data_IF_219363052438
#
_entry.id   IF_219363052438
#
_cell.length_a   1.000
_cell.length_b   1.000
_cell.length_c   1.000
_cell.angle_alpha   90.00
_cell.angle_beta   90.00
_cell.angle_gamma   90.00
#
_symmetry.space_group_name_H-M   'P 1'
#
loop_
_entity.id
_entity.type
_entity.pdbx_description
1 polymer ?
#
# COMPACT_ATOMS: atom_id res chain seq x y z
N UNK A 1 -42.01 -32.67 -13.20
CA UNK A 1 -40.80 -32.06 -12.94
C UNK A 1 -39.92 -32.69 -13.64
N UNK A 2 -38.72 -31.27 -14.41
CA UNK A 2 -38.22 -32.52 -14.84
C UNK A 2 -36.83 -31.67 -15.55
N UNK A 3 -37.14 -30.34 -16.43
CA UNK A 3 -36.04 -29.63 -16.98
C UNK A 3 -35.72 -28.52 -16.41
N UNK A 4 -36.67 -27.44 -15.64
CA UNK A 4 -36.80 -26.36 -15.80
C UNK A 4 -36.13 -26.79 -13.51
N UNK A 5 -36.46 -27.79 -12.90
CA UNK A 5 -35.80 -27.35 -11.74
C UNK A 5 -33.94 -28.28 -11.80
N UNK A 6 -33.95 -28.94 -12.85
CA UNK A 6 -32.25 -29.47 -12.92
C UNK A 6 -31.65 -28.49 -13.07
N UNK A 7 -32.63 -27.33 -13.97
CA UNK A 7 -31.65 -26.30 -14.78
C UNK A 7 -31.31 -25.33 -13.64
N UNK A 8 -32.76 -24.74 -12.86
CA UNK A 8 -31.74 -24.24 -11.25
C UNK A 8 -31.01 -24.71 -10.77
N UNK A 9 -31.69 -26.06 -10.15
CA UNK A 9 -30.21 -26.41 -9.46
C UNK A 9 -28.66 -26.63 -9.94
N UNK A 10 -28.44 -26.66 -11.34
CA UNK A 10 -27.02 -26.55 -12.00
C UNK A 10 -26.86 -25.02 -11.58
N UNK A 11 -27.56 -24.07 -11.99
CA UNK A 11 -27.31 -22.65 -11.77
C UNK A 11 -27.12 -22.29 -10.36
N UNK A 12 -27.74 -22.64 -9.59
CA UNK A 12 -27.84 -22.34 -8.16
C UNK A 12 -26.20 -23.55 -7.51
N UNK A 13 -25.68 -24.33 -8.03
CA UNK A 13 -24.32 -24.69 -7.60
C UNK A 13 -23.35 -24.12 -8.59
N UNK A 14 -23.74 -23.22 -9.39
CA UNK A 14 -22.70 -22.31 -10.57
C UNK A 14 -22.44 -21.20 -9.55
N UNK A 15 -23.60 -20.68 -9.51
CA UNK A 15 -23.40 -19.45 -8.06
C UNK A 15 -22.56 -19.39 -7.06
N UNK A 16 -22.81 -20.83 -6.14
CA UNK A 16 -22.41 -21.16 -5.00
C UNK A 16 -20.52 -21.45 -5.36
N UNK A 17 -20.66 -22.12 -6.37
CA UNK A 17 -18.94 -22.49 -6.92
C UNK A 17 -18.35 -20.87 -7.15
N UNK A 18 -19.10 -19.95 -7.82
CA UNK A 18 -18.32 -18.70 -8.24
C UNK A 18 -18.10 -17.78 -6.54
N UNK A 19 -19.18 -17.90 -5.83
CA UNK A 19 -19.02 -17.41 -4.96
C UNK A 19 -17.68 -17.90 -4.01
N UNK A 20 -17.72 -19.23 -3.80
CA UNK A 20 -16.16 -19.80 -2.72
C UNK A 20 -15.41 -19.02 -3.51
N UNK A 21 -15.42 -19.51 -5.23
CA UNK A 21 -13.70 -18.85 -5.51
C UNK A 21 -13.74 -17.43 -5.24
N UNK A 22 -14.95 -16.46 -5.28
CA UNK A 22 -14.47 -15.23 -5.04
C UNK A 22 -14.54 -15.04 -3.56
N UNK A 23 -14.84 -15.53 -2.55
CA UNK A 23 -14.52 -15.53 -1.29
C UNK A 23 -12.87 -16.23 -1.10
N UNK A 24 -12.17 -17.13 -2.00
CA UNK A 24 -10.94 -17.78 -1.85
C UNK A 24 -9.53 -16.58 -2.43
N UNK A 25 -10.33 -15.99 -3.92
CA UNK A 25 -9.51 -15.03 -4.08
C UNK A 25 -9.46 -13.89 -3.14
N UNK A 26 -10.39 -13.48 -2.54
CA UNK A 26 -10.40 -11.78 -1.75
C UNK A 26 -9.87 -12.63 -0.56
N UNK A 27 -9.68 -13.70 0.51
CA UNK A 27 -9.16 -14.08 1.32
C UNK A 27 -7.42 -13.76 1.08
N UNK A 28 -7.30 -14.79 0.06
CA UNK A 28 -5.83 -14.85 -0.33
C UNK A 28 -5.26 -13.15 -0.85
N UNK A 29 -5.48 -12.35 -1.43
CA UNK A 29 -5.63 -10.97 -1.75
C UNK A 29 -5.27 -10.48 -0.52
N UNK A 30 -6.07 -10.42 0.68
CA UNK A 30 -5.85 -9.68 1.95
C UNK A 30 -4.70 -10.30 2.66
N UNK A 31 -4.38 -11.96 2.97
CA UNK A 31 -3.44 -11.89 3.18
C UNK A 31 -2.10 -11.82 2.51
N UNK A 32 -1.56 -11.45 0.92
CA UNK A 32 -0.85 -11.31 0.63
C UNK A 32 -0.48 -9.31 1.18
N UNK A 33 -1.42 -8.72 0.75
CA UNK A 33 -1.43 -7.59 1.65
C UNK A 33 -1.20 -6.66 2.57
N UNK A 34 -1.39 -8.31 3.54
CA UNK A 34 -1.25 -7.79 5.30
C UNK A 34 0.18 -8.68 4.92
N UNK A 35 0.97 -9.49 4.23
CA UNK A 35 2.21 -9.32 4.46
C UNK A 35 2.83 -8.65 3.93
N UNK A 36 2.81 -7.86 2.92
CA UNK A 36 3.47 -6.71 2.30
C UNK A 36 3.60 -6.12 3.17
N UNK A 37 2.51 -5.44 3.60
CA UNK A 37 2.61 -4.47 4.72
C UNK A 37 3.42 -4.49 5.65
N UNK A 38 2.89 -5.47 6.41
CA UNK A 38 4.06 -6.10 7.74
C UNK A 38 5.80 -5.47 7.47
N UNK A 39 6.25 -6.55 6.06
CA UNK A 39 7.42 -6.29 6.23
C UNK A 39 7.72 -4.86 5.43
N UNK A 40 6.55 -4.11 4.99
CA UNK A 40 7.33 -2.96 4.35
C UNK A 40 7.20 -2.10 6.11
N UNK A 41 6.37 -2.42 6.88
CA UNK A 41 6.47 -1.68 8.48
C UNK A 41 7.37 -2.51 8.81
N UNK A 42 7.89 -3.29 8.98
CA UNK A 42 9.37 -3.94 9.77
C UNK A 42 10.33 -3.26 8.82
N UNK A 43 10.65 -3.16 7.70
CA UNK A 43 11.70 -2.35 7.46
C UNK A 43 12.05 -1.17 7.11
N UNK A 44 10.65 -0.46 7.56
CA UNK A 44 10.49 0.95 7.37
C UNK A 44 11.24 1.35 8.98
N UNK A 45 10.82 0.35 10.14
CA UNK A 45 11.30 0.83 11.23
C UNK A 45 12.64 0.44 11.46
N UNK A 46 13.42 -0.69 11.00
CA UNK A 46 14.76 -0.64 10.62
C UNK A 46 15.39 0.89 10.21
N UNK A 47 14.99 1.28 9.38
CA UNK A 47 15.76 2.66 8.55
C UNK A 47 15.57 4.03 9.15
N UNK A 48 14.13 3.73 10.09
CA UNK A 48 13.30 4.90 9.88
C UNK A 48 14.29 5.76 11.31
N UNK A 49 14.97 5.35 12.75
CA UNK A 49 15.48 6.23 13.55
C UNK A 49 17.16 6.97 13.09
N UNK A 50 17.88 6.17 12.08
CA UNK A 50 19.08 5.90 11.30
C UNK A 50 18.70 7.37 10.02
N UNK A 51 17.99 6.80 9.34
CA UNK A 51 17.76 7.22 7.91
C UNK A 51 16.58 8.36 7.72
N UNK A 52 15.79 7.94 7.85
CA UNK A 52 14.37 8.81 7.54
C UNK A 52 14.22 10.14 8.41
N UNK A 53 14.45 9.25 10.13
CA UNK A 53 13.73 10.82 10.58
C UNK A 53 14.88 12.14 10.72
N UNK A 54 16.16 11.81 10.75
CA UNK A 54 17.33 12.70 10.63
C UNK A 54 17.13 13.73 9.33
N UNK A 55 16.72 12.96 8.54
CA UNK A 55 16.37 14.03 6.97
C UNK A 55 15.62 14.74 7.18
N UNK A 56 14.19 13.85 7.39
CA UNK A 56 13.09 14.58 7.65
C UNK A 56 13.05 15.68 8.52
N UNK A 57 13.77 15.64 10.03
CA UNK A 57 14.35 16.92 10.56
C UNK A 57 15.04 17.79 10.21
N UNK A 58 15.93 17.32 9.49
CA UNK A 58 17.11 18.23 8.78
C UNK A 58 16.02 19.34 8.06
N UNK A 59 14.97 18.44 7.38
CA UNK A 59 14.43 19.23 5.91
C UNK A 59 13.32 20.11 6.72
N UNK A 60 12.58 19.27 7.07
CA UNK A 60 11.06 20.18 7.27
C UNK A 60 11.01 20.48 9.51
N UNK A 61 12.14 20.26 9.64
CA UNK A 61 12.12 20.23 11.51
C UNK A 61 11.39 19.16 11.94
N UNK A 62 10.96 19.92 13.61
CA UNK A 62 9.71 19.22 13.93
C UNK A 62 8.67 19.68 14.12
N UNK A 63 8.36 18.97 12.77
CA UNK A 63 6.82 19.28 12.16
C UNK A 63 5.66 18.07 12.68
N UNK A 64 4.52 18.86 13.25
CA UNK A 64 3.19 18.01 14.09
C UNK A 64 2.58 16.78 13.07
N UNK A 65 2.81 17.06 11.62
CA UNK A 65 1.48 16.63 10.54
C UNK A 65 3.27 16.90 9.52
N UNK A 66 3.08 15.82 9.04
CA UNK A 66 3.59 15.34 7.89
C UNK A 66 2.17 14.79 6.65
N UNK A 67 2.68 14.73 5.71
CA UNK A 67 2.09 13.80 4.48
C UNK A 67 2.71 12.94 3.78
N UNK A 68 2.32 11.64 3.64
CA UNK A 68 3.11 10.69 2.80
C UNK A 68 2.42 9.78 1.75
N UNK A 69 3.23 9.60 1.03
CA UNK A 69 2.23 7.95 -0.22
C UNK A 69 3.39 7.26 -0.33
N UNK A 70 2.73 6.04 -1.08
CA UNK A 70 3.72 4.69 -1.12
C UNK A 70 3.15 4.35 -2.69
N UNK A 71 4.24 4.36 -3.48
CA UNK A 71 3.89 3.78 -4.49
C UNK A 71 4.99 3.04 -5.29
N UNK A 72 4.86 2.13 -6.31
CA UNK A 72 5.53 1.42 -6.89
C UNK A 72 6.71 2.11 -7.51
N UNK A 73 8.39 1.03 -7.15
CA UNK A 73 9.09 2.03 -8.35
C UNK A 73 9.35 1.13 -9.82
N UNK A 74 10.04 1.73 -10.34
CA UNK A 74 9.98 1.80 -11.77
C UNK A 74 11.13 0.45 -12.09
N UNK A 75 11.66 -0.15 -10.76
CA UNK A 75 12.40 -1.47 -10.26
C UNK A 75 11.41 -2.16 -9.91
N UNK A 76 11.57 -3.58 -10.42
CA UNK A 76 10.84 -5.10 -9.48
C UNK A 76 10.87 -4.94 -8.40
N UNK A 77 10.74 -4.64 -7.16
CA UNK A 77 10.83 -5.00 -5.79
C UNK A 77 10.79 -3.79 -5.27
N UNK A 78 10.57 -2.20 -6.10
CA UNK A 78 10.80 -1.27 -5.29
C UNK A 78 9.93 -0.56 -4.98
N UNK A 79 9.91 -0.16 -4.02
CA UNK A 79 8.77 0.75 -3.20
C UNK A 79 9.34 2.38 -3.09
N UNK A 80 8.82 3.79 -3.40
CA UNK A 80 9.08 4.60 -3.50
C UNK A 80 7.81 5.15 -1.78
N UNK A 81 8.74 5.72 -1.22
CA UNK A 81 8.20 6.86 -0.05
C UNK A 81 8.39 7.70 -0.33
N UNK A 82 7.43 8.81 -0.75
CA UNK A 82 7.23 10.32 -0.75
C UNK A 82 6.31 11.18 0.23
N UNK A 83 7.59 12.32 0.93
CA UNK A 83 6.77 12.68 2.45
C UNK A 83 7.10 14.07 1.61
N UNK A 84 5.82 14.96 2.13
CA UNK A 84 5.98 16.34 2.26
C UNK A 84 4.93 17.28 3.34
N UNK A 85 6.00 18.60 3.94
CA UNK A 85 4.86 19.42 4.18
C UNK A 85 3.62 20.02 3.54
N UNK A 86 2.21 19.85 3.94
CA UNK A 86 1.36 20.15 3.13
C UNK A 86 1.43 21.97 3.35
N UNK A 87 1.48 22.10 4.49
CA UNK A 87 1.65 24.05 4.58
C UNK A 87 2.76 24.68 3.54
N UNK A 88 3.77 23.61 3.67
CA UNK A 88 5.08 24.31 2.27
C UNK A 88 5.17 23.32 1.16
N UNK A 89 4.44 23.40 0.26
CA UNK A 89 4.25 22.37 -0.93
C UNK A 89 5.08 23.39 -1.85
N UNK A 90 4.87 24.96 -2.06
CA UNK A 90 5.44 25.84 -2.71
C UNK A 90 7.21 26.30 -2.66
N UNK A 91 7.62 25.71 -0.70
CA UNK A 91 8.85 26.44 -0.49
C UNK A 91 9.72 25.48 -0.06
N UNK A 92 9.21 23.73 0.08
CA UNK A 92 10.17 23.13 0.32
C UNK A 92 9.56 21.39 -0.44
N UNK A 93 10.76 21.44 -1.36
CA UNK A 93 10.06 20.05 -2.12
C UNK A 93 9.50 18.64 -0.99
N UNK A 94 9.22 17.52 -2.19
CA UNK A 94 8.71 16.64 -1.19
C UNK A 94 10.30 15.76 -1.01
N UNK A 95 10.76 14.83 0.04
CA UNK A 95 11.55 13.55 0.16
C UNK A 95 11.25 12.58 -0.30
N UNK A 96 11.59 11.89 -1.08
CA UNK A 96 11.54 10.76 -1.64
C UNK A 96 12.53 9.84 -1.26
N UNK A 97 11.94 9.10 -0.90
CA UNK A 97 12.93 7.47 -0.12
C UNK A 97 12.46 6.40 -1.29
N UNK A 98 13.95 5.32 -1.81
CA UNK A 98 13.95 4.39 -2.42
C UNK A 98 14.08 3.32 -0.92
N UNK A 99 13.28 2.17 -1.36
CA UNK A 99 13.14 0.98 -0.38
C UNK A 99 13.08 0.05 -1.62
N UNK A 100 14.22 -0.49 -1.72
CA UNK A 100 15.01 -1.58 -2.61
C UNK A 100 14.48 -2.98 -2.70
N UNK A 101 13.41 -3.24 -1.58
CA UNK A 101 13.35 -4.69 -1.22
C UNK A 101 11.90 -4.97 -1.00
N UNK A 102 10.77 -4.44 -1.90
CA UNK A 102 9.52 -4.68 -1.81
C UNK A 102 9.31 -6.02 -2.70
N UNK A 103 7.99 -6.87 -1.84
CA UNK A 103 7.59 -7.99 -2.71
C UNK A 103 7.61 -7.51 -4.09
N UNK A 104 7.57 -8.89 -4.61
CA UNK A 104 7.41 -8.76 -6.37
C UNK A 104 6.02 -8.47 -7.20
N UNK A 105 5.20 -8.82 -6.19
CA UNK A 105 3.67 -8.56 -6.17
C UNK A 105 3.18 -7.30 -4.94
N UNK A 106 3.67 -5.79 -5.16
CA UNK A 106 3.32 -4.90 -4.40
C UNK A 106 2.05 -4.55 -5.34
N UNK A 107 1.16 -4.73 -3.85
CA UNK A 107 -0.41 -3.98 -4.09
C UNK A 107 -0.45 -2.36 -4.25
N UNK A 108 0.78 -1.81 -4.24
CA UNK A 108 0.97 -0.31 -4.23
C UNK A 108 0.55 0.43 -5.77
N UNK A 109 -0.21 1.25 -6.37
CA UNK A 109 -0.04 1.92 -7.44
C UNK A 109 1.37 2.12 -7.92
N UNK A 110 1.33 2.08 -9.09
CA UNK A 110 2.60 2.49 -9.98
C UNK A 110 2.82 3.78 -9.88
N UNK A 111 1.20 4.41 -10.44
CA UNK A 111 1.52 6.14 -10.61
C UNK A 111 1.15 6.85 -9.31
N UNK A 112 2.01 7.82 -9.09
CA UNK A 112 1.36 8.97 -7.76
C UNK A 112 -0.09 9.48 -7.45
N UNK A 113 -0.16 9.59 -8.80
CA UNK A 113 -1.80 9.54 -8.68
C UNK A 113 -2.91 9.30 -8.24
N UNK A 114 -2.59 7.85 -8.37
CA UNK A 114 -3.20 7.06 -7.66
C UNK A 114 -3.08 6.47 -6.50
N UNK A 115 -1.46 7.03 -5.84
CA UNK A 115 -1.37 6.77 -4.32
C UNK A 115 -2.16 7.69 -3.30
N UNK A 116 -2.80 6.61 -2.56
CA UNK A 116 -3.85 7.41 -1.41
C UNK A 116 -2.28 8.31 -0.51
N UNK A 117 -3.19 9.55 -0.53
CA UNK A 117 -2.17 10.23 0.52
C UNK A 117 -2.82 10.09 1.81
N UNK A 118 -1.55 9.50 3.11
CA UNK A 118 -1.55 9.29 4.55
C UNK A 118 -1.12 9.76 5.26
N UNK A 119 -1.53 10.60 6.28
CA UNK A 119 -0.87 11.56 7.48
C UNK A 119 -0.49 11.05 8.58
N UNK A 120 1.36 11.56 8.24
CA UNK A 120 2.09 11.32 9.83
C UNK A 120 1.62 12.24 11.19
N UNK A 121 1.01 12.10 11.89
CA UNK A 121 0.46 12.55 12.40
C UNK A 121 1.68 12.53 14.15
N UNK A 122 1.86 13.82 14.52
CA UNK A 122 2.70 13.70 15.61
C UNK A 122 3.77 13.46 15.59
N UNK A 123 4.52 13.85 14.04
CA UNK A 123 6.07 13.57 13.83
C UNK A 123 6.56 14.41 14.65
N UNK A 124 7.63 13.61 15.21
CA UNK A 124 8.60 14.35 16.21
C UNK A 124 9.80 13.66 16.51
#
# INVERSE_FOLDING_TARGET
MGFFTWLGKRLDRLAESVLDWLVDVTTWVFEQLAIFITALFEKLQKIWPALVAPVLAAVFGEISVLYVIFYAGAVAAQTIMEIWDPLKLKSKPSEVFKLEEAPLNSPLPEMRSEARVLKLENWK
#
